data_IF_983218139993
#
_entry.id   IF_983218139993
#
_cell.length_a   1.000
_cell.length_b   1.000
_cell.length_c   1.000
_cell.angle_alpha   90.00
_cell.angle_beta   90.00
_cell.angle_gamma   90.00
#
_symmetry.space_group_name_H-M   'P 1'
#
loop_
_entity.id
_entity.type
_entity.pdbx_description
1 polymer ?
#
# COMPACT_ATOMS: atom_id res chain seq x y z
N UNK A 1 28.59 -17.74 -22.24
CA UNK A 1 27.35 -17.08 -22.79
C UNK A 1 26.69 -17.83 -22.11
N UNK A 2 25.70 -17.31 -21.15
CA UNK A 2 24.30 -17.63 -20.24
C UNK A 2 23.27 -17.61 -21.15
N UNK A 3 22.09 -17.90 -21.20
CA UNK A 3 20.80 -17.42 -21.75
C UNK A 3 19.88 -16.79 -20.87
N UNK A 4 19.85 -15.39 -21.28
CA UNK A 4 18.56 -14.65 -20.78
C UNK A 4 17.25 -15.42 -20.67
N UNK A 5 16.69 -16.21 -19.78
CA UNK A 5 14.98 -16.63 -19.82
C UNK A 5 14.64 -15.10 -19.27
N UNK A 6 14.11 -14.51 -20.37
CA UNK A 6 12.85 -13.06 -20.41
C UNK A 6 11.91 -14.20 -20.15
N UNK A 7 10.65 -14.12 -19.25
CA UNK A 7 9.85 -14.48 -18.97
C UNK A 7 8.81 -13.67 -18.98
N UNK A 8 7.47 -13.47 -19.71
CA UNK A 8 6.60 -12.36 -20.00
C UNK A 8 5.12 -12.51 -18.93
N UNK A 9 5.73 -12.62 -18.08
CA UNK A 9 3.97 -12.85 -17.39
C UNK A 9 3.25 -12.18 -16.00
N UNK A 10 4.32 -11.64 -15.62
CA UNK A 10 4.16 -10.61 -14.53
C UNK A 10 3.24 -9.02 -15.07
N UNK A 11 2.22 -9.13 -15.18
CA UNK A 11 1.38 -7.83 -16.71
C UNK A 11 0.32 -7.90 -15.87
N UNK A 12 -0.15 -8.64 -15.12
CA UNK A 12 -1.65 -8.03 -14.23
C UNK A 12 -1.31 -7.62 -12.55
N UNK A 13 -2.05 -6.25 -12.67
CA UNK A 13 -2.11 -5.67 -11.29
C UNK A 13 -2.65 -7.03 -9.92
N UNK A 14 -2.17 -7.37 -9.67
CA UNK A 14 -2.56 -7.78 -8.09
C UNK A 14 -3.29 -6.79 -7.09
N UNK A 15 -4.19 -7.52 -7.18
CA UNK A 15 -5.81 -7.23 -6.35
C UNK A 15 -4.81 -6.89 -5.10
N UNK A 16 -5.06 -5.20 -5.03
CA UNK A 16 -4.99 -5.01 -3.26
C UNK A 16 -5.32 -5.73 -2.27
N UNK A 17 -4.69 -6.69 -1.52
CA UNK A 17 -4.75 -7.23 0.08
C UNK A 17 -5.91 -5.96 0.12
N UNK A 18 -6.86 -6.44 1.07
CA UNK A 18 -7.42 -5.57 1.70
C UNK A 18 -6.95 -4.84 3.18
N UNK A 19 -6.39 -3.85 3.06
CA UNK A 19 -6.09 -3.20 4.43
C UNK A 19 -5.14 -3.82 5.35
N UNK A 20 -4.17 -4.21 5.21
CA UNK A 20 -3.24 -4.31 6.51
C UNK A 20 -2.67 -2.73 6.94
N UNK A 21 -3.50 -2.03 7.89
CA UNK A 21 -3.43 -1.29 8.23
C UNK A 21 -2.09 -1.53 9.41
N UNK A 22 -1.16 -0.60 9.64
CA UNK A 22 -0.01 -1.34 10.91
C UNK A 22 -0.37 -2.31 11.67
N UNK A 23 0.31 -2.87 11.82
CA UNK A 23 0.17 -4.32 12.60
C UNK A 23 1.10 -3.83 13.98
N UNK A 24 0.61 -3.17 14.47
CA UNK A 24 1.54 -3.34 15.91
C UNK A 24 1.20 -4.87 16.72
N UNK A 25 2.65 -5.52 17.19
CA UNK A 25 2.87 -6.94 17.25
C UNK A 25 2.15 -7.12 18.21
N UNK A 26 1.27 -6.04 19.19
CA UNK A 26 0.95 -6.16 20.38
C UNK A 26 -0.65 -7.21 20.50
N UNK A 27 -1.48 -7.73 18.95
CA UNK A 27 -2.60 -7.80 19.05
C UNK A 27 -2.72 -9.55 18.23
N UNK A 28 -1.84 -10.23 18.68
CA UNK A 28 -2.15 -12.09 18.36
C UNK A 28 -3.25 -12.37 19.30
N UNK A 29 -3.65 -11.55 20.66
CA UNK A 29 -4.42 -12.31 21.49
C UNK A 29 -5.65 -11.99 20.73
N UNK A 30 -6.21 -12.60 20.09
CA UNK A 30 -8.38 -12.49 19.89
C UNK A 30 -8.32 -12.46 18.43
N UNK A 31 -8.03 -13.75 17.30
CA UNK A 31 -8.36 -14.04 16.51
C UNK A 31 -9.50 -14.59 17.31
N UNK A 32 -10.98 -14.77 16.42
CA UNK A 32 -11.66 -15.91 17.44
C UNK A 32 -11.24 -17.34 16.78
N UNK A 33 -11.03 -18.05 18.24
CA UNK A 33 -11.02 -19.49 17.55
C UNK A 33 -12.37 -19.86 17.04
N UNK A 34 -12.83 -19.85 16.02
CA UNK A 34 -13.33 -20.67 15.11
C UNK A 34 -12.52 -21.87 14.91
N UNK A 35 -12.71 -23.19 15.44
CA UNK A 35 -12.24 -24.39 15.27
C UNK A 35 -12.59 -24.21 13.65
N UNK A 36 -11.92 -24.03 12.60
CA UNK A 36 -11.77 -23.80 11.40
C UNK A 36 -11.19 -24.96 11.44
N UNK A 37 -12.80 -26.16 10.73
CA UNK A 37 -12.33 -27.49 10.25
C UNK A 37 -11.58 -27.41 9.07
N UNK A 38 -10.72 -28.46 8.52
CA UNK A 38 -10.32 -28.32 7.69
C UNK A 38 -11.10 -28.67 5.89
N UNK A 39 -11.53 -27.88 5.30
CA UNK A 39 -12.37 -28.39 4.10
C UNK A 39 -11.39 -28.98 3.09
N UNK A 40 -11.79 -30.51 3.23
CA UNK A 40 -11.78 -31.69 2.81
C UNK A 40 -11.80 -31.45 1.72
N UNK A 41 -13.19 -31.19 0.89
CA UNK A 41 -13.42 -30.74 -0.43
C UNK A 41 -12.65 -29.91 -1.03
N UNK A 42 -12.58 -28.61 -1.02
CA UNK A 42 -12.01 -28.24 -1.11
C UNK A 42 -10.54 -28.78 -1.70
N UNK A 43 -9.64 -28.83 -0.45
CA UNK A 43 -8.72 -29.93 -0.71
C UNK A 43 -8.28 -30.82 -1.38
N UNK A 44 -9.31 -31.93 -1.89
CA UNK A 44 -10.00 -32.87 -2.59
C UNK A 44 -10.00 -32.49 -4.16
N UNK A 45 -10.21 -31.45 -4.95
CA UNK A 45 -10.87 -30.82 -5.81
C UNK A 45 -9.17 -30.19 -6.48
N UNK A 46 -8.24 -29.90 -5.68
CA UNK A 46 -7.35 -29.09 -5.97
C UNK A 46 -6.21 -30.39 -6.59
N UNK A 47 -5.36 -30.07 -7.85
CA UNK A 47 -5.05 -30.81 -8.33
C UNK A 47 -3.32 -30.04 -8.13
N UNK A 48 -2.48 -31.14 -7.28
CA UNK A 48 -0.69 -30.03 -7.39
C UNK A 48 -0.18 -29.55 -8.62
N UNK A 49 -0.58 -31.20 -9.52
CA UNK A 49 0.14 -31.00 -11.34
C UNK A 49 -0.78 -30.08 -12.15
N UNK A 50 -1.63 -29.13 -11.61
CA UNK A 50 -2.08 -28.14 -11.67
C UNK A 50 -1.01 -26.86 -11.41
N UNK A 51 -1.00 -26.58 -9.84
CA UNK A 51 -0.55 -25.81 -9.00
C UNK A 51 1.50 -25.73 -9.59
N UNK A 52 2.23 -27.24 -9.86
CA UNK A 52 3.14 -27.44 -10.30
C UNK A 52 3.24 -26.76 -11.56
N UNK A 53 2.30 -26.50 -12.76
CA UNK A 53 2.08 -25.92 -14.22
C UNK A 53 1.88 -24.70 -14.50
N UNK A 54 1.67 -23.66 -12.92
CA UNK A 54 1.45 -22.23 -12.88
C UNK A 54 -0.08 -21.53 -13.25
N UNK A 55 -1.15 -23.04 -13.12
CA UNK A 55 -2.40 -22.73 -13.63
C UNK A 55 -2.84 -22.44 -12.40
N UNK A 56 -3.97 -21.26 -12.32
CA UNK A 56 -5.06 -20.34 -11.14
C UNK A 56 -3.96 -20.99 -9.42
N UNK A 57 -2.94 -20.52 -9.71
CA UNK A 57 -1.81 -20.71 -8.45
C UNK A 57 -2.16 -19.66 -7.53
N UNK A 58 -2.02 -18.83 -7.71
CA UNK A 58 -2.61 -17.44 -6.76
C UNK A 58 -4.35 -17.64 -5.78
N UNK A 59 -5.07 -18.10 -6.52
CA UNK A 59 -6.18 -17.84 -5.71
C UNK A 59 -6.70 -19.20 -4.91
N UNK A 60 -6.05 -19.65 -5.78
CA UNK A 60 -6.01 -21.67 -5.06
C UNK A 60 -5.10 -21.69 -3.78
N UNK A 61 -3.99 -21.27 -3.84
CA UNK A 61 -2.82 -21.10 -2.64
C UNK A 61 -3.48 -20.18 -1.45
N UNK A 62 -4.18 -19.06 -2.11
CA UNK A 62 -4.96 -18.24 -1.21
C UNK A 62 -6.10 -18.90 -0.71
N UNK A 63 -7.07 -19.27 -1.01
CA UNK A 63 -7.85 -20.16 -0.48
C UNK A 63 -7.74 -21.11 0.30
N UNK A 64 -6.72 -21.78 -0.28
CA UNK A 64 -6.43 -23.56 0.93
C UNK A 64 -5.62 -23.01 1.96
N UNK A 65 -5.08 -21.99 1.66
CA UNK A 65 -3.80 -21.58 3.02
C UNK A 65 -4.88 -22.16 4.67
N UNK A 66 -6.06 -21.49 5.13
CA UNK A 66 -6.90 -21.63 6.27
C UNK A 66 -7.02 -23.28 6.54
N UNK A 67 -7.28 -23.80 5.29
CA UNK A 67 -7.19 -25.55 5.59
C UNK A 67 -6.21 -26.12 5.85
N UNK A 68 -5.08 -25.64 5.44
CA UNK A 68 -3.96 -26.45 5.28
C UNK A 68 -3.40 -26.16 6.93
N UNK A 69 -3.69 -24.89 7.41
CA UNK A 69 -3.27 -24.67 8.95
C UNK A 69 -3.92 -25.42 9.97
N UNK A 70 -5.85 -25.16 9.29
CA UNK A 70 -6.27 -26.19 10.18
C UNK A 70 -6.29 -27.87 10.67
N UNK A 71 -5.53 -28.43 9.25
CA UNK A 71 -5.09 -29.98 9.74
C UNK A 71 -4.96 -30.29 11.49
N UNK A 72 -5.32 -31.30 11.94
CA UNK A 72 -4.96 -31.74 12.97
C UNK A 72 -4.20 -32.94 12.09
N UNK A 73 -2.82 -33.55 12.84
CA UNK A 73 -2.43 -34.82 12.33
C UNK A 73 -3.14 -36.04 12.94
N UNK A 74 -3.62 -35.34 14.00
CA UNK A 74 -4.20 -37.17 14.88
C UNK A 74 -5.73 -37.14 14.46
N UNK A 75 -6.25 -35.92 13.18
CA UNK A 75 -7.27 -36.22 12.19
C UNK A 75 -7.91 -37.77 12.00
N UNK A 76 -8.68 -38.61 11.99
CA UNK A 76 -9.02 -40.20 12.36
C UNK A 76 -9.24 -40.04 10.31
N UNK A 77 -9.74 -39.16 9.62
CA UNK A 77 -10.09 -39.03 8.49
C UNK A 77 -8.91 -38.63 7.30
N UNK A 78 -7.37 -38.60 8.30
CA UNK A 78 -6.51 -38.32 7.32
C UNK A 78 -5.46 -39.35 7.06
N UNK A 79 -5.76 -39.86 5.64
CA UNK A 79 -5.17 -41.14 5.46
C UNK A 79 -3.44 -40.80 4.27
N UNK A 80 -2.61 -41.37 4.49
CA UNK A 80 -1.63 -41.64 4.15
C UNK A 80 -1.62 -40.82 2.50
N UNK A 81 -2.41 -40.55 1.79
CA UNK A 81 -2.65 -39.67 0.23
C UNK A 81 -3.13 -38.67 0.39
N UNK A 82 -3.87 -38.29 1.38
CA UNK A 82 -4.27 -37.00 1.95
C UNK A 82 -2.96 -36.32 2.63
N UNK A 83 -2.50 -36.92 3.40
CA UNK A 83 -1.24 -36.47 4.26
C UNK A 83 0.11 -35.44 3.31
N UNK A 84 0.20 -36.84 2.06
CA UNK A 84 1.17 -36.47 1.02
C UNK A 84 0.66 -35.74 -0.05
N UNK A 85 -0.62 -35.14 -0.20
CA UNK A 85 -0.98 -34.09 -0.86
C UNK A 85 -0.88 -32.77 -0.35
N UNK A 86 -1.50 -32.73 1.28
CA UNK A 86 -1.00 -31.53 1.95
C UNK A 86 0.34 -31.10 2.07
N UNK A 87 1.03 -31.73 2.15
CA UNK A 87 2.49 -31.53 2.23
C UNK A 87 2.94 -31.32 0.92
N UNK A 88 2.88 -31.92 -0.24
CA UNK A 88 3.04 -30.50 -1.50
C UNK A 88 2.42 -29.33 -1.78
N UNK A 89 1.08 -29.39 -1.04
CA UNK A 89 0.09 -27.99 -0.83
C UNK A 89 0.91 -26.84 -0.24
N UNK A 90 1.55 -27.59 0.84
CA UNK A 90 2.00 -26.58 1.71
C UNK A 90 3.31 -26.32 1.29
N UNK A 91 3.93 -26.89 0.15
CA UNK A 91 5.20 -26.48 0.24
C UNK A 91 4.77 -25.30 -1.18
N UNK A 92 4.24 -25.30 -1.74
CA UNK A 92 3.59 -24.61 -2.63
C UNK A 92 2.78 -23.52 -1.93
N UNK A 93 2.84 -23.57 -0.84
CA UNK A 93 1.41 -22.37 -0.18
C UNK A 93 3.07 -21.30 0.26
N UNK A 94 3.99 -21.76 0.81
CA UNK A 94 5.12 -21.47 1.60
C UNK A 94 5.98 -21.03 0.36
N UNK A 95 6.10 -21.39 -0.87
CA UNK A 95 6.82 -20.76 -1.72
C UNK A 95 6.26 -19.60 -2.48
N UNK A 96 5.13 -19.60 -2.40
CA UNK A 96 3.80 -18.65 -2.81
C UNK A 96 4.24 -17.37 -2.04
N UNK A 97 4.03 -17.65 -0.29
CA UNK A 97 4.03 -16.70 0.73
C UNK A 97 5.47 -16.15 0.58
N UNK A 98 6.82 -16.89 -0.02
CA UNK A 98 8.01 -16.49 0.17
C UNK A 98 7.99 -15.58 -1.56
N UNK A 99 7.86 -15.71 -2.91
CA UNK A 99 7.75 -14.97 -3.38
C UNK A 99 7.08 -13.69 -3.57
N UNK A 100 5.81 -13.71 -2.91
CA UNK A 100 4.80 -12.79 -2.80
C UNK A 100 5.36 -11.56 -1.29
N UNK A 101 6.33 -12.26 -0.45
CA UNK A 101 6.84 -11.11 0.70
C UNK A 101 8.08 -10.53 -0.03
N UNK A 102 8.65 -11.07 -1.06
CA UNK A 102 9.63 -10.56 -1.96
C UNK A 102 9.40 -9.52 -2.89
N UNK A 103 8.04 -10.00 -3.48
CA UNK A 103 7.58 -8.82 -4.46
C UNK A 103 6.81 -7.60 -3.68
N UNK A 104 6.57 -7.52 -2.40
CA UNK A 104 5.94 -6.63 -1.19
C UNK A 104 7.17 -5.93 -0.97
N UNK A 105 8.11 -6.07 -0.43
CA UNK A 105 9.31 -5.78 -0.25
C UNK A 105 10.00 -5.12 -0.99
N UNK A 106 10.19 -5.46 -2.41
CA UNK A 106 10.49 -4.41 -3.36
C UNK A 106 9.90 -3.51 -3.66
N UNK A 107 8.73 -3.14 -4.00
CA UNK A 107 7.62 -2.49 -3.80
C UNK A 107 7.43 -0.88 -2.71
N UNK A 108 7.32 -2.00 -1.87
CA UNK A 108 7.69 -0.75 -0.20
C UNK A 108 8.91 -0.12 -0.58
N UNK A 109 9.95 -0.40 -0.89
CA UNK A 109 11.38 0.08 -0.86
C UNK A 109 11.15 1.00 -2.13
N UNK A 110 10.69 0.60 -3.63
CA UNK A 110 10.17 1.72 -4.15
C UNK A 110 9.37 2.82 -3.66
N UNK A 111 8.16 2.36 -3.23
CA UNK A 111 7.62 3.82 -2.43
C UNK A 111 8.21 4.17 -1.34
N UNK A 112 8.98 3.81 -0.80
CA UNK A 112 9.74 5.17 0.22
C UNK A 112 11.24 5.28 -0.26
N UNK A 113 11.74 5.22 -1.63
CA UNK A 113 12.32 6.42 -2.35
C UNK A 113 11.34 6.99 -3.15
N UNK A 114 10.25 7.14 -3.68
CA UNK A 114 9.17 8.00 -3.79
C UNK A 114 8.63 8.87 -3.31
N UNK A 115 8.72 8.64 -1.90
CA UNK A 115 8.36 9.25 -0.70
C UNK A 115 9.56 10.37 -0.49
N UNK A 116 10.49 10.14 0.10
CA UNK A 116 11.80 10.61 -0.10
C UNK A 116 12.27 11.80 -0.88
N UNK A 117 11.80 11.62 -2.47
CA UNK A 117 12.03 12.14 -3.78
C UNK A 117 10.95 13.64 -3.74
N UNK A 118 9.42 12.98 -2.80
CA UNK A 118 8.23 14.11 -2.61
C UNK A 118 8.45 15.17 -1.20
N UNK A 119 9.19 13.95 -0.49
CA UNK A 119 9.42 15.37 0.90
C UNK A 119 10.79 16.34 0.53
N UNK A 120 11.95 15.72 -0.63
CA UNK A 120 12.99 16.47 -1.01
C UNK A 120 12.27 17.55 -1.80
N UNK A 121 11.16 17.34 -2.94
CA UNK A 121 10.71 18.66 -3.63
C UNK A 121 10.24 19.71 -2.50
N UNK A 122 9.32 18.84 -1.44
CA UNK A 122 8.35 19.59 -0.35
C UNK A 122 9.28 20.62 0.10
N UNK A 123 10.31 19.56 0.50
CA UNK A 123 11.49 20.93 1.60
C UNK A 123 12.13 21.94 0.59
N UNK A 124 12.36 22.21 -0.91
CA UNK A 124 12.81 22.93 -2.00
C UNK A 124 11.44 23.96 -1.95
N UNK A 125 10.67 23.45 -1.93
CA UNK A 125 9.67 24.36 -2.55
C UNK A 125 9.55 25.36 -1.33
N UNK A 126 9.35 24.77 -0.12
CA UNK A 126 9.47 25.24 1.22
C UNK A 126 10.34 26.71 1.16
N UNK A 127 11.50 26.30 0.95
CA UNK A 127 12.82 26.85 0.78
C UNK A 127 12.86 28.08 -0.07
N UNK A 128 12.55 27.99 -0.91
CA UNK A 128 11.70 29.00 -2.66
C UNK A 128 11.16 29.80 -2.27
N UNK A 129 9.78 29.32 -1.26
CA UNK A 129 8.91 30.32 -1.31
C UNK A 129 9.14 31.16 0.10
N UNK A 130 10.07 30.90 1.15
CA UNK A 130 10.69 31.71 2.01
C UNK A 130 11.85 32.58 1.67
N UNK A 131 12.58 31.86 0.57
CA UNK A 131 13.32 32.96 -0.25
C UNK A 131 12.89 34.17 -0.92
N UNK A 132 12.01 33.84 -1.28
CA UNK A 132 11.12 34.85 -1.80
C UNK A 132 10.55 35.48 -1.72
N UNK A 133 9.53 35.48 0.32
CA UNK A 133 9.60 36.35 1.26
C UNK A 133 10.32 37.18 1.84
N UNK A 134 11.49 37.09 1.64
CA UNK A 134 12.86 37.16 2.22
C UNK A 134 13.53 38.50 1.42
N UNK A 135 13.27 38.42 -0.44
CA UNK A 135 13.68 39.20 -1.44
C UNK A 135 12.68 40.06 -2.07
N UNK A 136 11.77 39.91 -1.82
CA UNK A 136 10.79 40.94 -1.44
C UNK A 136 10.91 41.54 -0.48
N UNK A 137 11.21 43.01 -1.25
CA UNK A 137 11.27 43.92 -0.45
C UNK A 137 9.87 44.87 0.34
N UNK A 138 9.22 44.03 1.21
CA UNK A 138 8.15 44.64 1.83
C UNK A 138 9.34 45.61 2.81
N UNK A 139 9.04 46.76 2.24
CA UNK A 139 8.75 48.34 2.87
C UNK A 139 7.92 48.10 3.41
N UNK A 140 8.34 48.87 5.13
CA UNK A 140 7.41 49.28 5.84
C UNK A 140 6.16 48.80 6.86
N UNK A 141 5.87 49.12 7.74
CA UNK A 141 4.73 48.73 8.02
C UNK A 141 3.85 48.65 7.21
N UNK A 142 2.61 48.22 7.29
CA UNK A 142 1.84 47.73 6.79
C UNK A 142 1.06 49.17 6.20
N UNK A 143 1.52 49.40 5.31
CA UNK A 143 0.58 50.48 4.75
C UNK A 143 -0.41 50.37 4.00
N UNK A 144 -1.67 50.45 5.48
CA UNK A 144 -3.10 50.41 4.88
C UNK A 144 -3.57 51.72 4.16
N UNK A 145 -4.02 51.72 2.85
CA UNK A 145 -4.66 52.74 2.06
C UNK A 145 -5.43 53.55 2.56
N UNK A 146 -5.60 54.66 3.58
CA UNK A 146 -6.56 55.55 4.16
C UNK A 146 -7.17 56.58 3.20
N UNK A 147 -8.54 56.50 3.31
CA UNK A 147 -9.20 57.60 2.48
C UNK A 147 -9.26 58.84 3.42
N UNK A 148 -8.21 60.07 2.77
CA UNK A 148 -8.56 61.62 3.58
C UNK A 148 -10.05 62.08 3.63
N UNK A 149 -11.29 62.09 3.04
CA UNK A 149 -11.97 62.13 2.84
C UNK A 149 -13.37 61.90 3.83
N UNK A 150 -12.84 60.71 4.49
CA UNK A 150 -14.33 59.36 5.35
C UNK A 150 -12.76 58.56 6.38
N UNK A 151 -11.65 58.53 5.88
CA UNK A 151 -10.59 57.72 7.32
C UNK A 151 -10.37 56.23 7.02
N UNK A 152 -11.30 55.84 5.63
CA UNK A 152 -11.66 54.34 5.98
C UNK A 152 -10.53 53.85 5.51
N UNK A 153 -9.23 52.47 6.06
CA UNK A 153 -8.62 51.53 5.35
C UNK A 153 -8.81 50.62 4.71
N UNK A 154 -7.91 50.49 3.56
CA UNK A 154 -8.23 49.54 2.28
C UNK A 154 -6.97 49.32 2.42
N UNK A 155 -7.14 47.39 1.95
CA UNK A 155 -6.42 46.53 2.03
C UNK A 155 -4.95 46.95 0.51
N UNK A 156 -5.83 47.48 -0.35
CA UNK A 156 -5.24 47.59 -1.52
C UNK A 156 -5.51 48.85 -2.52
N UNK A 157 -4.77 49.46 -3.16
CA UNK A 157 -4.84 50.81 -4.08
C UNK A 157 -6.57 50.75 -4.47
N UNK A 158 -6.21 49.78 -5.05
CA UNK A 158 -7.29 49.42 -6.17
C UNK A 158 -8.86 49.95 -5.50
N UNK A 159 -9.16 49.32 -4.19
CA UNK A 159 -10.65 49.31 -3.41
C UNK A 159 -10.38 50.92 -3.06
N UNK A 160 -9.41 51.74 -2.59
CA UNK A 160 -9.48 53.20 -2.56
C UNK A 160 -9.54 54.06 -3.58
N UNK A 161 -9.33 53.71 -4.75
CA UNK A 161 -9.74 54.61 -5.86
C UNK A 161 -10.88 54.55 -6.08
N UNK A 162 -11.70 52.73 -6.17
CA UNK A 162 -12.73 52.50 -6.58
C UNK A 162 -13.91 53.27 -5.39
N UNK A 163 -13.42 53.30 -4.07
CA UNK A 163 -14.10 54.19 -2.87
C UNK A 163 -14.03 55.62 -3.27
N UNK A 164 -13.25 56.23 -3.57
CA UNK A 164 -12.79 57.99 -3.95
C UNK A 164 -14.14 58.05 -5.34
N UNK A 165 -13.70 56.84 -5.98
CA UNK A 165 -14.88 57.36 -7.50
C UNK A 165 -16.69 57.33 -7.46
N UNK A 166 -16.72 56.33 -5.74
CA UNK A 166 -18.19 56.59 -5.52
C UNK A 166 -18.28 57.34 -4.99
N UNK A 167 -18.03 58.51 -4.42
CA UNK A 167 -18.16 59.08 -3.58
C UNK A 167 -17.69 61.03 -4.20
#
# INVERSE_FOLDING_TARGET
HLPTLSSPFLTSAFPPFPGIGSLSISRLSGMPESETLPDWALLAEISPQLIDRGIAVTDTLQAILPSILAVDVDDEDLDYEKLKKLFRLSQHAVEYLLKTQNVLMEERDAKDAELERKKDQVRKLIGDIMKRKQSSPTDGPTDVYNCSSCNKNFLTEDFLKDHQRRR
#
